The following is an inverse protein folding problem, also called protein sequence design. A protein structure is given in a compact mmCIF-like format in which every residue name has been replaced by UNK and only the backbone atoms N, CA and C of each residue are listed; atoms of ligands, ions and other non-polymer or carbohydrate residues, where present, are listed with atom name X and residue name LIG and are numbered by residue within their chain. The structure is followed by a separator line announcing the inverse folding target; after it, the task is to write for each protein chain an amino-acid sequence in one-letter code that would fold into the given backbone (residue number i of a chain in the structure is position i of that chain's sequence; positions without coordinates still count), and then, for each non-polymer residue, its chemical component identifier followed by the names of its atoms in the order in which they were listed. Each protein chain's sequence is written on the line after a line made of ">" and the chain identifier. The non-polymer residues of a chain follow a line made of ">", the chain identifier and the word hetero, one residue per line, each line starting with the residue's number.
data_IF_899602726784
#
_entry.id   IF_899602726784
#
_cell.length_a   1.000
_cell.length_b   1.000
_cell.length_c   1.000
_cell.angle_alpha   90.00
_cell.angle_beta   90.00
_cell.angle_gamma   90.00
#
_symmetry.space_group_name_H-M   'P 1'
#
loop_
_entity.id
_entity.type
_entity.pdbx_description
1 polymer ?
#
# COMPACT_ATOMS: atom_id res chain seq x y z
N UNK A 1 23.27 19.37 -8.55
CA UNK A 1 22.46 19.09 -9.58
C UNK A 1 22.64 17.27 -9.70
N UNK A 2 21.62 16.76 -9.94
CA UNK A 2 22.18 15.18 -9.98
C UNK A 2 22.85 14.60 -11.24
N UNK A 3 23.82 13.63 -10.97
CA UNK A 3 23.55 13.21 -12.49
C UNK A 3 23.09 12.29 -13.15
N UNK A 4 23.23 12.11 -14.24
CA UNK A 4 22.41 10.86 -15.17
C UNK A 4 22.34 9.78 -14.49
N UNK A 5 21.25 8.60 -14.55
CA UNK A 5 20.94 7.58 -13.56
C UNK A 5 21.42 7.62 -12.22
N UNK A 6 21.06 8.34 -11.68
CA UNK A 6 21.07 8.43 -10.54
C UNK A 6 20.11 7.44 -9.88
N UNK A 7 20.16 6.94 -9.13
CA UNK A 7 19.09 5.92 -8.30
C UNK A 7 18.70 7.17 -7.10
N UNK A 8 17.37 6.91 -6.72
CA UNK A 8 16.77 7.91 -6.00
C UNK A 8 15.67 6.87 -4.59
N UNK A 9 15.38 7.14 -3.59
CA UNK A 9 14.20 6.90 -3.11
C UNK A 9 13.50 7.77 -2.91
N UNK A 10 11.93 7.24 -2.61
CA UNK A 10 10.90 8.25 -2.11
C UNK A 10 11.36 9.18 -1.35
N UNK A 11 12.07 8.90 -0.55
CA UNK A 11 12.25 9.53 1.05
C UNK A 11 13.23 11.35 0.45
N UNK A 12 14.72 10.48 -0.53
CA UNK A 12 15.51 11.43 -1.28
C UNK A 12 14.42 12.52 -2.48
N UNK A 13 13.35 12.16 -2.68
CA UNK A 13 12.58 13.01 -3.29
C UNK A 13 12.42 14.62 -2.46
N UNK A 14 11.87 14.15 -1.69
CA UNK A 14 11.38 15.30 -0.94
C UNK A 14 12.20 16.63 -0.44
N UNK A 15 13.16 16.09 -0.64
CA UNK A 15 14.63 17.28 -0.23
C UNK A 15 15.49 18.08 -1.40
N UNK A 16 14.43 17.04 -3.00
CA UNK A 16 15.11 17.47 -4.14
C UNK A 16 13.81 18.41 -4.91
N UNK A 17 14.60 19.52 -5.76
CA UNK A 17 13.87 20.63 -6.43
C UNK A 17 14.18 20.47 -7.72
N UNK A 18 12.93 20.28 -8.77
CA UNK A 18 13.26 20.33 -10.24
C UNK A 18 13.42 21.69 -10.86
N UNK A 19 14.28 21.94 -11.02
CA UNK A 19 14.96 23.32 -11.90
C UNK A 19 15.40 23.26 -13.32
N UNK A 20 14.45 24.58 -14.13
CA UNK A 20 14.99 24.77 -15.30
C UNK A 20 14.86 26.36 -15.84
N UNK A 21 14.85 26.80 -16.91
CA UNK A 21 14.68 28.03 -17.20
C UNK A 21 13.95 28.69 -18.01
N UNK A 22 12.74 27.65 -18.13
CA UNK A 22 10.94 27.57 -19.07
C UNK A 22 10.13 26.71 -18.52
N UNK A 23 9.37 27.20 -19.07
CA UNK A 23 8.02 25.96 -19.31
C UNK A 23 8.64 24.59 -19.47
N UNK A 24 8.40 23.49 -18.57
CA UNK A 24 9.20 22.33 -18.78
C UNK A 24 8.18 21.23 -18.23
N UNK A 25 8.40 19.92 -18.54
CA UNK A 25 7.60 18.62 -18.25
C UNK A 25 8.13 17.65 -17.75
N UNK A 26 8.02 17.24 -16.75
CA UNK A 26 8.93 16.40 -15.98
C UNK A 26 8.02 15.06 -16.24
N UNK A 27 8.49 14.05 -16.92
CA UNK A 27 7.21 12.17 -17.21
C UNK A 27 8.05 11.40 -16.15
N UNK A 28 7.30 10.61 -15.83
CA UNK A 28 7.82 9.67 -15.06
C UNK A 28 7.00 8.11 -15.51
N UNK A 29 7.44 7.10 -15.97
CA UNK A 29 7.77 6.04 -16.42
C UNK A 29 7.78 4.92 -15.70
N UNK A 30 6.51 4.37 -14.95
CA UNK A 30 6.58 2.97 -14.17
C UNK A 30 7.44 2.24 -15.22
N UNK A 31 8.88 1.15 -14.53
CA UNK A 31 9.12 -0.05 -14.94
C UNK A 31 9.11 -1.09 -14.20
N UNK A 32 8.68 -2.39 -14.66
CA UNK A 32 8.33 -3.85 -14.22
C UNK A 32 9.10 -4.60 -15.32
N UNK A 33 10.48 -5.38 -14.94
CA UNK A 33 10.63 -6.72 -15.81
C UNK A 33 9.66 -7.22 -16.28
N UNK A 34 8.58 -7.95 -15.51
CA UNK A 34 7.83 -8.44 -15.92
C UNK A 34 6.01 -7.87 -16.23
N UNK A 35 5.98 -6.93 -16.25
CA UNK A 35 4.89 -6.00 -16.81
C UNK A 35 5.33 -5.74 -18.45
N UNK A 36 4.25 -5.77 -19.33
CA UNK A 36 3.94 -5.15 -20.68
C UNK A 36 3.20 -3.75 -20.21
N UNK A 37 2.55 -3.94 -19.32
CA UNK A 37 1.53 -2.32 -18.28
C UNK A 37 2.68 -0.91 -18.21
N UNK A 38 2.22 0.29 -19.31
CA UNK A 38 3.27 1.14 -18.57
C UNK A 38 2.66 1.93 -18.17
N UNK A 39 2.74 2.68 -16.45
CA UNK A 39 2.09 3.70 -15.82
C UNK A 39 3.12 4.99 -16.32
N UNK A 40 1.82 6.00 -16.97
CA UNK A 40 3.09 7.40 -16.74
C UNK A 40 2.60 8.47 -16.28
N UNK A 41 2.99 9.40 -15.45
CA UNK A 41 2.54 10.49 -15.24
C UNK A 41 3.34 11.84 -15.98
N UNK A 42 2.33 12.81 -15.59
CA UNK A 42 3.21 13.99 -16.61
C UNK A 42 3.00 14.93 -15.46
N UNK A 43 4.29 15.91 -15.13
CA UNK A 43 3.86 17.13 -14.66
C UNK A 43 4.46 18.62 -15.51
N UNK A 44 3.80 18.86 -15.38
CA UNK A 44 4.01 20.66 -16.04
C UNK A 44 4.36 22.12 -14.89
N UNK A 45 5.37 22.28 -14.96
CA UNK A 45 5.91 23.69 -14.37
C UNK A 45 7.11 24.49 -14.88
N UNK A 46 7.21 25.75 -14.43
CA UNK A 46 8.05 26.81 -14.90
C UNK A 46 8.78 27.20 -13.63
N UNK A 47 10.13 27.09 -14.23
CA UNK A 47 11.28 27.42 -13.38
C UNK A 47 11.50 26.38 -12.20
N UNK A 48 10.47 25.85 -11.03
CA UNK A 48 10.76 25.31 -10.26
C UNK A 48 9.59 24.11 -9.76
N UNK A 49 10.04 23.01 -9.04
CA UNK A 49 8.81 22.18 -9.10
C UNK A 49 9.54 21.31 -7.63
N UNK A 50 9.00 21.90 -5.92
CA UNK A 50 9.17 20.78 -4.99
C UNK A 50 8.82 19.35 -5.76
N UNK A 51 10.01 18.48 -5.67
CA UNK A 51 9.73 17.22 -5.74
C UNK A 51 9.25 16.24 -4.75
N UNK A 52 8.40 17.12 -3.46
CA UNK A 52 7.50 16.33 -2.28
C UNK A 52 6.71 16.34 -3.03
N UNK A 53 5.87 17.08 -3.66
CA UNK A 53 4.89 16.97 -4.54
C UNK A 53 4.23 15.68 -5.52
N UNK A 54 5.71 15.65 -6.27
CA UNK A 54 5.76 14.35 -7.21
C UNK A 54 6.24 13.20 -6.77
N UNK A 55 6.83 13.50 -5.26
CA UNK A 55 7.22 11.94 -4.71
C UNK A 55 5.74 11.23 -4.23
N UNK A 56 4.60 12.35 -3.58
CA UNK A 56 3.90 11.62 -3.52
C UNK A 56 2.82 11.06 -4.54
N UNK A 57 2.96 11.29 -5.83
CA UNK A 57 2.25 10.87 -6.92
C UNK A 57 3.07 8.99 -7.25
N UNK A 58 4.68 9.63 -7.41
CA UNK A 58 5.48 8.55 -7.66
C UNK A 58 5.34 7.19 -6.39
N UNK A 59 5.36 7.46 -5.29
CA UNK A 59 4.44 6.67 -4.42
C UNK A 59 3.56 5.80 -4.97
N UNK A 60 2.34 6.05 -5.11
CA UNK A 60 0.76 5.51 -5.60
C UNK A 60 1.11 4.81 -6.82
N UNK A 61 2.20 4.91 -7.78
CA UNK A 61 2.32 3.98 -8.97
C UNK A 61 3.69 3.00 -8.27
N UNK A 62 4.57 3.40 -8.15
CA UNK A 62 6.01 2.47 -7.15
C UNK A 62 5.34 1.20 -6.41
N UNK A 63 4.47 1.91 -5.09
CA UNK A 63 4.49 1.16 -4.09
C UNK A 63 3.97 0.00 -4.34
N UNK A 64 2.66 0.24 -5.22
CA UNK A 64 1.85 -0.88 -5.58
C UNK A 64 2.39 -1.82 -6.42
N UNK A 65 3.40 -1.51 -7.59
CA UNK A 65 4.32 -2.40 -7.83
C UNK A 65 4.80 -3.48 -7.42
N UNK A 66 6.00 -3.90 -8.00
CA UNK A 66 6.74 -5.58 -7.39
C UNK A 66 7.58 -4.75 -6.97
N UNK A 67 8.63 -5.13 -5.74
CA UNK A 67 9.65 -5.07 -4.89
C UNK A 67 11.26 -4.42 -5.66
N UNK A 68 10.93 -5.10 -7.24
CA UNK A 68 11.87 -4.74 -8.45
C UNK A 68 11.50 -3.70 -9.34
N UNK A 69 10.10 -2.74 -8.83
CA UNK A 69 9.62 -1.57 -10.53
C UNK A 69 10.85 -0.58 -9.60
N UNK A 70 10.79 0.20 -10.71
CA UNK A 70 11.35 1.52 -10.49
C UNK A 70 10.63 2.29 -11.22
N UNK A 71 10.72 3.63 -11.04
CA UNK A 71 10.11 4.65 -11.57
C UNK A 71 10.71 5.69 -12.14
N UNK A 72 11.29 5.51 -13.12
CA UNK A 72 11.73 5.94 -14.30
C UNK A 72 11.64 7.51 -14.74
N UNK A 73 12.37 8.83 -14.12
CA UNK A 73 11.82 10.16 -14.12
C UNK A 73 12.77 10.68 -15.29
N UNK A 74 12.07 11.56 -16.16
CA UNK A 74 12.91 11.90 -17.37
C UNK A 74 12.79 13.79 -17.46
N UNK A 75 13.15 14.61 -17.70
CA UNK A 75 12.89 15.76 -18.20
C UNK A 75 12.81 16.11 -19.72
N UNK A 76 11.70 16.50 -20.56
CA UNK A 76 11.61 16.47 -21.57
C UNK A 76 11.87 17.53 -22.48
N UNK A 77 13.01 17.90 -21.96
CA UNK A 77 14.07 18.95 -22.30
C UNK A 77 15.42 18.91 -23.47
N UNK A 78 14.55 17.43 -23.89
CA UNK A 78 15.41 16.77 -25.79
C UNK A 78 16.87 16.48 -24.39
N UNK A 79 17.55 16.58 -23.06
CA UNK A 79 19.01 16.26 -23.21
C UNK A 79 18.19 14.83 -22.44
N UNK A 80 18.53 13.68 -22.71
CA UNK A 80 18.00 12.41 -22.23
C UNK A 80 18.56 11.97 -20.91
N UNK A 81 17.96 12.54 -19.86
CA UNK A 81 18.61 12.90 -18.38
C UNK A 81 17.72 11.96 -17.79
N UNK A 82 18.14 10.83 -17.66
CA UNK A 82 17.19 9.80 -16.44
C UNK A 82 17.40 9.94 -15.47
N UNK A 83 16.63 9.45 -14.42
CA UNK A 83 16.72 9.79 -12.80
C UNK A 83 15.83 8.62 -12.37
N UNK A 84 16.03 7.41 -11.60
CA UNK A 84 15.82 6.23 -11.34
C UNK A 84 15.35 6.19 -9.86
N UNK A 85 13.75 6.13 -9.36
CA UNK A 85 13.14 5.78 -8.14
C UNK A 85 13.01 4.15 -7.99
N UNK A 86 13.71 3.94 -6.70
CA UNK A 86 13.54 2.66 -6.37
C UNK A 86 12.46 2.44 -4.70
N UNK A 87 12.50 1.40 -4.53
CA UNK A 87 12.09 0.93 -2.93
C UNK A 87 13.35 1.22 -2.30
N UNK A 88 14.22 0.33 -2.76
CA UNK A 88 15.40 0.57 -1.78
C UNK A 88 16.92 1.28 -2.57
N UNK A 89 17.74 1.54 -1.83
CA UNK A 89 18.61 2.37 -2.71
C UNK A 89 19.93 1.43 -2.24
N UNK A 90 19.98 -0.03 -1.78
CA UNK A 90 20.82 -0.47 -1.79
C UNK A 90 20.70 -1.83 -2.24
N UNK A 91 21.28 -2.71 -2.82
CA UNK A 91 21.41 -3.87 -2.96
C UNK A 91 21.98 -5.26 -1.56
N UNK A 92 22.31 -5.97 -0.92
CA UNK A 92 22.60 -6.94 -0.61
C UNK A 92 23.77 -8.29 -2.11
N UNK A 93 25.16 -8.41 -1.94
CA UNK A 93 25.76 -8.99 -2.80
C UNK A 93 26.17 -9.98 -2.33
N UNK A 94 26.90 -10.64 -2.50
CA UNK A 94 27.72 -11.90 -2.10
C UNK A 94 29.08 -11.76 -2.72
N UNK A 95 29.76 -11.57 -1.33
CA UNK A 95 30.92 -11.84 -1.30
C UNK A 95 32.14 -12.53 -0.81
N UNK A 96 32.82 -13.71 -1.54
CA UNK A 96 33.11 -15.06 -0.90
C UNK A 96 31.91 -15.40 0.29
N UNK A 97 32.76 -15.83 1.60
CA UNK A 97 31.44 -16.19 2.52
C UNK A 97 30.66 -15.17 2.91
N UNK A 98 30.23 -13.94 2.22
CA UNK A 98 29.88 -12.92 3.42
C UNK A 98 29.18 -11.88 2.67
N UNK A 99 28.44 -11.14 3.28
CA UNK A 99 27.42 -10.39 2.09
C UNK A 99 27.86 -9.05 2.57
N UNK A 100 27.68 -8.04 1.18
CA UNK A 100 28.47 -6.83 0.84
C UNK A 100 27.41 -5.87 0.88
N UNK A 101 27.17 -4.60 0.87
CA UNK A 101 26.18 -3.85 0.23
C UNK A 101 26.90 -3.75 -1.05
N UNK A 102 25.88 -3.02 -1.83
CA UNK A 102 26.12 -2.90 -3.35
C UNK A 102 26.96 -1.08 -3.63
N UNK A 103 27.10 -0.48 -2.48
CA UNK A 103 27.56 0.95 -2.55
C UNK A 103 28.04 1.13 -1.12
N UNK A 104 28.95 2.11 -0.61
CA UNK A 104 29.58 2.25 0.31
C UNK A 104 28.10 3.01 1.62
N UNK A 105 28.01 3.04 2.97
CA UNK A 105 26.86 3.30 3.35
C UNK A 105 27.61 4.05 4.22
N UNK A 106 27.25 5.56 4.49
CA UNK A 106 27.66 6.50 5.25
C UNK A 106 26.86 6.77 6.44
N UNK A 107 25.70 6.18 6.52
CA UNK A 107 24.96 5.86 7.67
C UNK A 107 25.54 5.63 8.90
N UNK A 108 25.06 5.52 9.68
CA UNK A 108 25.72 4.87 11.33
C UNK A 108 24.47 4.25 11.82
N UNK A 109 24.57 3.35 12.69
CA UNK A 109 24.23 2.33 13.08
C UNK A 109 23.01 1.69 12.59
N UNK A 110 23.56 0.99 11.21
CA UNK A 110 23.06 -0.12 10.29
C UNK A 110 23.15 -1.38 10.71
N UNK A 111 22.29 -1.99 10.97
CA UNK A 111 21.74 -3.29 11.24
C UNK A 111 21.75 -4.50 9.99
N UNK A 112 22.47 -5.56 10.34
CA UNK A 112 22.03 -6.66 9.21
C UNK A 112 21.17 -7.22 10.20
N UNK A 113 19.89 -7.54 9.41
CA UNK A 113 19.00 -7.81 10.21
C UNK A 113 18.29 -9.18 9.49
N UNK A 114 17.61 -10.12 9.57
CA UNK A 114 17.15 -11.30 8.72
C UNK A 114 15.88 -11.71 9.61
N UNK A 115 14.76 -12.05 9.11
CA UNK A 115 13.65 -13.07 9.55
C UNK A 115 13.16 -14.26 8.60
N UNK A 116 13.59 -15.21 9.56
CA UNK A 116 13.24 -16.71 9.22
C UNK A 116 11.88 -17.11 8.46
N UNK A 117 11.44 -17.57 7.15
CA UNK A 117 10.48 -17.61 6.49
C UNK A 117 9.48 -18.71 6.86
N UNK A 118 10.34 -19.53 8.08
CA UNK A 118 9.40 -20.19 9.15
C UNK A 118 8.74 -19.55 10.51
N UNK A 119 9.38 -18.18 10.68
CA UNK A 119 8.81 -17.81 11.51
C UNK A 119 8.96 -15.88 11.12
N UNK A 120 7.97 -15.67 10.19
CA UNK A 120 8.02 -13.95 9.68
C UNK A 120 7.84 -12.94 10.67
N UNK A 121 7.16 -13.26 11.95
CA UNK A 121 6.41 -12.57 12.53
C UNK A 121 8.20 -11.98 13.53
N UNK A 122 8.76 -12.58 13.39
CA UNK A 122 10.10 -12.81 14.25
C UNK A 122 11.49 -11.82 13.66
N UNK A 123 11.83 -10.26 13.57
CA UNK A 123 12.71 -10.12 13.18
C UNK A 123 14.45 -10.57 14.01
N UNK A 124 15.30 -11.11 13.65
CA UNK A 124 16.77 -11.37 14.17
C UNK A 124 17.96 -10.31 13.87
N UNK A 125 18.23 -9.49 14.78
CA UNK A 125 19.39 -8.98 14.18
C UNK A 125 20.93 -9.90 14.56
N UNK A 126 21.34 -9.70 13.76
CA UNK A 126 22.33 -10.47 13.28
C UNK A 126 24.05 -9.93 14.13
N UNK A 127 23.71 -7.90 14.14
CA UNK A 127 24.59 -7.19 14.38
C UNK A 127 25.23 -5.89 13.76
N UNK A 128 25.82 -5.05 13.94
CA UNK A 128 25.73 -3.56 13.09
C UNK A 128 26.68 -4.24 12.13
N UNK A 129 26.53 -3.64 10.66
CA UNK A 129 26.53 -2.97 9.95
C UNK A 129 27.52 -2.09 9.77
N UNK A 130 28.71 -1.61 10.13
CA UNK A 130 29.84 -0.30 9.80
C UNK A 130 31.23 -0.46 8.83
N UNK A 131 30.98 0.06 8.51
CA UNK A 131 32.26 0.65 8.20
C UNK A 131 33.70 0.98 8.47
N UNK A 132 33.27 1.40 9.83
CA UNK A 132 34.10 2.18 10.97
C UNK A 132 34.75 0.95 11.59
N UNK A 133 33.93 0.11 12.15
CA UNK A 133 34.52 -0.92 12.38
C UNK A 133 35.79 -2.17 11.62
N UNK A 134 34.97 -2.29 10.35
CA UNK A 134 35.35 -2.87 9.84
C UNK A 134 35.94 -1.84 7.78
N UNK A 135 37.18 -1.37 8.50
CA UNK A 135 37.71 -0.73 7.03
C UNK A 135 37.76 -1.51 5.73
N UNK A 136 37.48 -0.92 4.98
CA UNK A 136 37.32 -1.75 3.48
C UNK A 136 36.34 -3.14 3.13
N UNK A 137 35.24 -2.68 3.40
CA UNK A 137 33.79 -3.47 3.30
C UNK A 137 34.26 -5.03 2.78
N UNK A 138 34.50 -5.18 4.46
CA UNK A 138 34.79 -6.76 4.74
C UNK A 138 33.05 -7.14 4.46
N UNK A 139 33.33 -8.64 3.90
CA UNK A 139 31.90 -9.03 3.92
C UNK A 139 31.25 -9.78 5.27
N UNK A 140 30.42 -9.08 5.55
CA UNK A 140 29.73 -9.44 6.97
C UNK A 140 29.15 -11.12 6.94
N UNK A 141 29.25 -11.71 7.66
CA UNK A 141 29.60 -13.21 7.53
C UNK A 141 27.91 -13.36 8.33
N UNK A 142 26.85 -14.48 8.12
CA UNK A 142 25.95 -14.86 9.01
C UNK A 142 26.52 -16.06 9.88
N UNK A 143 25.92 -16.25 11.08
CA UNK A 143 26.34 -16.30 12.06
C UNK A 143 25.75 -18.44 11.08
N UNK A 144 27.06 -19.00 11.64
CA UNK A 144 26.74 -20.16 11.02
C UNK A 144 25.62 -21.55 12.05
N UNK A 145 25.66 -20.78 13.05
CA UNK A 145 24.67 -21.66 13.85
C UNK A 145 22.83 -21.61 13.33
N UNK A 146 22.29 -20.72 12.55
CA UNK A 146 21.57 -20.62 11.74
C UNK A 146 21.11 -21.12 10.59
N UNK A 147 19.52 -22.13 10.28
CA UNK A 147 19.70 -22.64 9.11
C UNK A 147 18.24 -22.61 8.64
N UNK A 148 18.14 -22.92 7.41
CA UNK A 148 16.85 -22.57 6.69
C UNK A 148 16.74 -21.29 6.38
N UNK A 149 15.45 -21.05 5.50
CA UNK A 149 15.01 -20.17 4.54
C UNK A 149 15.06 -18.81 5.15
N UNK A 150 15.61 -17.77 4.73
CA UNK A 150 15.67 -16.68 5.37
C UNK A 150 15.42 -15.33 4.55
N UNK A 151 15.37 -14.21 4.67
CA UNK A 151 14.77 -13.20 4.06
C UNK A 151 15.79 -12.24 4.77
N UNK A 152 17.26 -11.54 4.60
CA UNK A 152 18.35 -11.27 4.93
C UNK A 152 18.42 -9.42 4.39
N UNK A 153 18.59 -8.34 5.14
CA UNK A 153 18.76 -6.79 4.40
C UNK A 153 19.72 -5.77 5.48
N UNK A 154 19.86 -4.71 5.07
CA UNK A 154 20.30 -3.79 5.97
C UNK A 154 19.00 -2.77 6.52
N UNK A 155 19.03 -2.74 8.15
CA UNK A 155 18.16 -1.98 8.39
C UNK A 155 18.59 -0.56 8.97
N UNK A 156 18.25 0.51 9.12
CA UNK A 156 18.31 1.83 10.04
C UNK A 156 17.60 2.31 10.39
N UNK A 157 17.48 1.89 11.77
CA UNK A 157 16.01 2.03 12.72
C UNK A 157 14.46 1.86 12.14
N UNK A 158 13.73 2.27 11.40
CA UNK A 158 11.99 1.22 11.02
C UNK A 158 12.85 1.38 9.18
N UNK A 159 13.92 2.01 8.39
CA UNK A 159 14.30 1.88 7.11
C UNK A 159 14.58 1.14 6.58
N UNK A 160 14.48 -0.07 6.08
CA UNK A 160 15.36 -0.98 5.31
C UNK A 160 15.74 -0.14 4.21
N UNK A 161 17.56 -0.41 4.17
CA UNK A 161 18.39 -0.26 3.15
C UNK A 161 18.65 -0.40 2.41
N UNK A 162 18.10 -1.91 1.94
CA UNK A 162 18.68 -2.98 0.88
C UNK A 162 17.74 -4.29 0.52
N UNK A 163 17.19 -4.07 -0.63
CA UNK A 163 16.49 -5.22 -1.41
C UNK A 163 16.54 -6.59 -0.09
N UNK A 164 15.68 -6.97 0.24
CA UNK A 164 15.89 -8.22 1.03
C UNK A 164 16.40 -9.21 -0.09
N UNK A 165 17.24 -10.31 0.81
CA UNK A 165 17.92 -11.15 0.00
C UNK A 165 17.30 -12.44 0.91
N UNK A 166 16.87 -13.07 -0.36
CA UNK A 166 16.41 -14.80 -0.23
C UNK A 166 17.87 -15.49 0.27
N UNK A 167 18.02 -16.35 1.12
CA UNK A 167 18.91 -16.69 1.67
C UNK A 167 18.83 -18.40 1.99
N UNK A 168 19.39 -19.38 1.72
CA UNK A 168 19.03 -20.50 2.66
C UNK A 168 20.41 -21.02 3.30
N UNK A 169 20.70 -20.82 4.34
CA UNK A 169 21.28 -21.73 5.26
C UNK A 169 21.59 -22.88 5.32
N UNK A 170 22.52 -23.37 5.97
CA UNK A 170 23.20 -24.55 6.45
C UNK A 170 22.99 -25.02 8.04
N UNK A 171 23.01 -24.19 8.95
CA UNK A 171 23.05 -24.12 10.25
C UNK A 171 21.50 -24.77 10.77
N UNK A 172 21.45 -24.49 12.06
CA UNK A 172 19.99 -25.60 12.59
C UNK A 172 18.96 -24.52 11.83
N UNK A 173 18.16 -25.56 11.25
CA UNK A 173 16.61 -25.38 10.59
C UNK A 173 16.02 -24.54 11.58
N UNK A 174 15.40 -23.29 11.54
CA UNK A 174 14.19 -22.93 12.43
C UNK A 174 12.88 -23.47 12.28
N UNK A 175 12.19 -23.97 12.77
CA UNK A 175 10.90 -24.80 12.89
C UNK A 175 9.54 -23.56 12.46
N UNK A 176 9.04 -23.84 12.62
CA UNK A 176 7.85 -23.74 11.62
C UNK A 176 6.94 -22.87 12.79
N UNK A 177 6.71 -21.26 12.99
CA UNK A 177 6.10 -21.37 14.30
C UNK A 177 4.94 -20.42 13.87
N UNK A 178 3.43 -21.00 14.52
CA UNK A 178 2.25 -20.58 14.31
C UNK A 178 1.73 -20.88 12.56
N UNK A 179 0.21 -20.53 12.22
CA UNK A 179 -0.32 -21.60 11.10
C UNK A 179 0.57 -20.74 9.67
N UNK A 180 0.70 -19.16 9.82
CA UNK A 180 1.42 -18.84 9.15
C UNK A 180 3.00 -19.05 8.82
N UNK A 181 3.59 -19.34 9.84
CA UNK A 181 5.38 -19.85 9.55
C UNK A 181 5.22 -21.43 9.02
N UNK A 182 4.14 -22.35 9.40
CA UNK A 182 4.29 -23.67 8.65
C UNK A 182 3.54 -23.20 6.88
N UNK A 183 2.45 -22.20 6.89
CA UNK A 183 2.21 -22.25 5.50
C UNK A 183 2.94 -21.36 4.29
N UNK A 184 4.25 -20.52 5.00
CA UNK A 184 5.43 -20.09 4.39
C UNK A 184 6.27 -20.77 4.53
N UNK A 185 6.85 -21.62 4.81
CA UNK A 185 7.76 -22.68 4.77
C UNK A 185 7.45 -23.53 4.29
N UNK A 186 6.04 -24.14 3.41
CA UNK A 186 5.99 -24.85 2.37
C UNK A 186 7.07 -24.89 0.73
N UNK A 187 7.66 -26.43 0.49
CA UNK A 187 7.85 -25.48 -0.73
C UNK A 187 7.49 -24.90 -1.49
N UNK A 188 8.34 -23.92 -2.79
CA UNK A 188 7.64 -23.05 -3.55
C UNK A 188 6.22 -23.34 -4.28
N UNK A 189 6.63 -24.81 -4.78
CA UNK A 189 5.32 -25.56 -5.49
C UNK A 189 3.99 -26.09 -4.99
N UNK A 190 4.13 -25.85 -3.65
CA UNK A 190 2.84 -25.96 -2.91
C UNK A 190 2.47 -24.47 -2.10
N UNK A 191 3.78 -23.85 -1.75
CA UNK A 191 3.31 -22.62 -0.70
C UNK A 191 2.17 -21.40 -1.49
N UNK A 192 1.76 -21.77 -2.81
CA UNK A 192 0.83 -20.84 -3.33
C UNK A 192 -0.36 -20.94 -2.76
N UNK A 193 -0.87 -22.54 -3.02
CA UNK A 193 -2.18 -22.85 -2.52
C UNK A 193 -2.14 -22.98 -0.82
N UNK A 194 -1.00 -23.52 -0.02
CA UNK A 194 -1.55 -23.22 1.71
C UNK A 194 -1.14 -21.81 2.05
N UNK A 195 -0.37 -21.15 1.29
CA UNK A 195 -0.84 -19.52 1.91
C UNK A 195 -2.54 -19.66 1.45
N UNK A 196 -2.96 -19.63 0.23
CA UNK A 196 -4.39 -19.36 0.16
C UNK A 196 -5.33 -20.13 0.74
N UNK A 197 -4.91 -21.08 1.38
CA UNK A 197 -5.80 -22.07 2.05
C UNK A 197 -5.38 -21.50 3.67
N UNK A 198 -4.57 -20.60 3.96
CA UNK A 198 -4.15 -19.96 5.16
C UNK A 198 -5.23 -18.51 5.20
N UNK A 199 -5.24 -18.09 4.25
CA UNK A 199 -5.86 -16.87 3.76
C UNK A 199 -7.86 -17.03 4.44
N UNK A 200 -8.22 -18.32 3.70
CA UNK A 200 -9.60 -18.54 3.85
C UNK A 200 -9.62 -19.18 5.43
N UNK A 201 -8.77 -19.93 6.37
CA UNK A 201 -8.85 -20.12 7.35
C UNK A 201 -8.85 -18.69 8.14
N UNK A 202 -8.19 -17.89 7.61
CA UNK A 202 -8.28 -16.54 8.26
C UNK A 202 -9.51 -15.81 8.26
N UNK A 203 -10.34 -16.20 7.21
CA UNK A 203 -11.51 -15.43 6.86
C UNK A 203 -12.74 -16.02 7.62
N UNK A 204 -12.54 -17.28 8.40
CA UNK A 204 -12.92 -17.78 9.45
C UNK A 204 -13.54 -17.14 10.82
N UNK A 205 -14.82 -17.22 11.57
CA UNK A 205 -14.67 -17.24 12.81
C UNK A 205 -14.70 -17.54 13.91
N UNK A 206 -13.74 -18.58 14.05
CA UNK A 206 -13.68 -19.40 15.10
C UNK A 206 -12.34 -19.37 15.75
N UNK A 207 -12.14 -19.73 16.65
CA UNK A 207 -10.45 -19.85 17.28
C UNK A 207 -9.20 -19.45 16.64
N UNK A 208 -9.21 -20.40 15.76
CA UNK A 208 -8.05 -20.71 14.43
C UNK A 208 -8.07 -19.55 13.58
N UNK A 209 -9.43 -19.14 13.06
CA UNK A 209 -9.46 -18.06 12.05
C UNK A 209 -8.86 -16.84 12.60
N UNK A 210 -9.24 -16.83 14.03
CA UNK A 210 -8.96 -15.50 15.36
C UNK A 210 -7.34 -15.54 15.39
N UNK A 211 -6.80 -16.65 15.61
CA UNK A 211 -5.34 -16.40 15.26
C UNK A 211 -4.82 -16.02 14.46
N UNK A 212 -4.96 -17.11 13.50
CA UNK A 212 -4.62 -16.39 11.81
C UNK A 212 -4.77 -15.05 11.26
N UNK A 213 -6.18 -14.65 12.03
CA UNK A 213 -6.30 -12.73 11.70
C UNK A 213 -4.94 -12.11 12.61
N UNK A 214 -4.73 -12.49 13.70
CA UNK A 214 -3.69 -11.55 14.62
C UNK A 214 -2.32 -11.81 14.05
N UNK A 215 -2.07 -13.15 13.23
CA UNK A 215 -0.42 -13.54 13.03
C UNK A 215 -0.55 -12.44 11.79
N UNK A 216 -1.56 -12.43 11.05
CA UNK A 216 -1.84 -11.30 9.57
C UNK A 216 -1.91 -9.94 10.19
N UNK A 217 -2.06 -9.42 11.18
CA UNK A 217 -2.01 -7.92 11.88
C UNK A 217 -0.48 -7.74 12.57
N UNK A 218 -0.07 -8.86 13.12
CA UNK A 218 1.26 -9.45 13.57
C UNK A 218 2.71 -8.79 12.63
N UNK A 219 2.33 -10.15 11.40
CA UNK A 219 3.17 -9.68 10.71
C UNK A 219 2.95 -8.15 9.70
N UNK A 220 1.67 -7.42 9.49
CA UNK A 220 1.79 -6.36 8.92
C UNK A 220 2.79 -5.26 9.95
N UNK A 221 2.06 -4.99 11.16
CA UNK A 221 3.20 -4.10 12.07
C UNK A 221 4.15 -4.33 12.43
N UNK A 222 4.47 -5.81 12.03
CA UNK A 222 5.96 -5.85 11.99
C UNK A 222 6.69 -5.38 11.44
N UNK A 223 6.31 -5.26 9.88
CA UNK A 223 6.87 -4.47 8.77
C UNK A 223 8.59 -4.21 8.90
N UNK A 224 8.21 -3.17 9.70
CA UNK A 224 9.68 -1.94 9.82
C UNK A 224 10.19 -1.99 8.88
N UNK A 225 9.74 -1.43 7.85
CA UNK A 225 9.74 -0.46 6.61
C UNK A 225 10.24 -1.99 5.60
N UNK A 226 9.57 -2.89 5.52
CA UNK A 226 9.08 -3.37 4.55
C UNK A 226 8.18 -3.44 3.94
N UNK A 227 8.60 -3.53 2.53
CA UNK A 227 6.89 -3.28 1.51
C UNK A 227 6.04 -4.62 1.64
N UNK A 228 4.98 -4.31 2.61
CA UNK A 228 4.21 -5.55 2.28
C UNK A 228 4.40 -6.44 0.94
N UNK A 229 4.89 -6.24 -0.07
CA UNK A 229 4.86 -6.90 -1.21
C UNK A 229 6.20 -7.82 -1.22
N UNK A 230 6.92 -7.86 -0.15
CA UNK A 230 7.84 -8.50 0.29
C UNK A 230 7.48 -10.09 0.48
N UNK A 231 5.98 -10.34 1.28
CA UNK A 231 6.11 -11.30 1.66
C UNK A 231 4.13 -11.86 0.97
N UNK A 232 4.62 -13.01 0.13
CA UNK A 232 3.13 -13.54 -0.70
C UNK A 232 2.33 -13.41 -0.32
N UNK A 233 1.89 -13.73 0.79
CA UNK A 233 0.42 -14.03 1.90
C UNK A 233 0.00 -12.74 1.53
N UNK A 234 0.56 -11.27 2.19
CA UNK A 234 0.20 -10.06 2.17
C UNK A 234 0.01 -9.34 0.73
N UNK A 235 0.59 -10.12 -0.40
CA UNK A 235 0.31 -9.74 -2.29
C UNK A 235 -0.87 -10.23 -2.51
N UNK A 236 -1.32 -11.55 -1.63
CA UNK A 236 -2.99 -11.99 -1.96
C UNK A 236 -4.12 -11.81 -0.87
N UNK A 237 -4.09 -10.72 -0.13
CA UNK A 237 -5.12 -10.30 0.61
C UNK A 237 -5.61 -9.33 0.09
N UNK A 238 -5.21 -8.29 -1.02
CA UNK A 238 -6.52 -7.69 -1.79
C UNK A 238 -7.61 -8.45 -2.46
N UNK A 239 -7.40 -10.04 -2.82
CA UNK A 239 -8.53 -10.77 -2.98
C UNK A 239 -9.67 -11.22 -1.69
N UNK A 240 -9.44 -10.89 -0.25
CA UNK A 240 -9.71 -11.22 0.49
C UNK A 240 -10.47 -9.90 1.04
N UNK A 241 -11.27 -9.40 0.30
CA UNK A 241 -11.77 -8.02 1.35
C UNK A 241 -12.80 -7.77 2.84
N UNK A 242 -13.24 -9.18 2.48
CA UNK A 242 -13.68 -9.31 4.30
C UNK A 242 -12.79 -9.37 5.44
N UNK A 243 -11.43 -10.19 4.87
CA UNK A 243 -10.26 -10.26 5.59
C UNK A 243 -9.76 -9.10 5.95
N UNK A 244 -9.75 -7.91 5.10
CA UNK A 244 -9.22 -6.55 4.99
C UNK A 244 -10.03 -5.95 6.00
N UNK A 245 -11.55 -5.81 5.60
CA UNK A 245 -12.50 -5.32 7.14
C UNK A 245 -11.92 -5.53 8.16
N UNK A 246 -12.03 -6.76 8.69
CA UNK A 246 -11.46 -7.73 10.02
C UNK A 246 -10.51 -7.08 10.59
N UNK A 247 -9.52 -7.28 9.91
CA UNK A 247 -8.03 -6.98 10.28
C UNK A 247 -8.18 -5.41 10.87
N UNK A 248 -8.48 -4.27 9.92
CA UNK A 248 -8.62 -2.99 10.08
C UNK A 248 -9.20 -2.78 11.60
N UNK A 249 -10.57 -3.48 11.66
CA UNK A 249 -11.27 -3.42 12.92
C UNK A 249 -10.64 -3.97 14.11
N UNK A 250 -9.94 -5.11 14.21
CA UNK A 250 -9.40 -5.73 15.19
C UNK A 250 -7.71 -5.42 15.26
N UNK A 251 -7.64 -4.31 14.99
CA UNK A 251 -6.11 -3.92 14.47
C UNK A 251 -6.23 -3.36 16.22
N UNK A 252 -5.37 -3.05 16.85
CA UNK A 252 -5.34 -2.50 18.05
C UNK A 252 -4.52 -0.93 17.92
N UNK A 253 -4.39 0.13 18.62
CA UNK A 253 -3.91 1.78 18.47
C UNK A 253 -2.86 1.53 17.72
N UNK A 254 -1.58 0.43 18.66
CA UNK A 254 -0.82 0.65 18.22
C UNK A 254 -0.18 -0.22 16.78
N UNK A 255 -1.00 -0.66 16.01
CA UNK A 255 -0.99 -1.55 14.93
C UNK A 255 -1.90 -0.58 13.70
N UNK A 256 -2.71 -0.15 13.98
CA UNK A 256 -3.39 0.41 13.19
C UNK A 256 -3.39 1.04 12.14
N UNK A 257 -1.92 1.90 12.08
CA UNK A 257 -1.43 2.39 10.85
C UNK A 257 -0.43 2.05 9.85
N UNK A 258 -0.38 0.80 10.93
CA UNK A 258 0.76 -0.15 9.70
C UNK A 258 -0.67 -1.02 8.60
N UNK A 259 -1.78 -1.57 9.43
CA UNK A 259 -2.43 -1.71 8.60
C UNK A 259 -3.54 -0.93 7.86
N UNK A 260 -3.90 0.39 7.96
CA UNK A 260 -4.34 0.98 7.09
C UNK A 260 -2.94 1.26 6.18
N UNK A 261 -1.96 1.54 6.23
CA UNK A 261 -1.66 2.02 5.27
C UNK A 261 -0.78 0.59 4.18
N UNK A 262 -1.47 -0.53 4.53
CA UNK A 262 -1.41 -1.45 3.70
C UNK A 262 -1.93 -1.26 2.18
N UNK A 263 -3.17 -0.03 2.40
CA UNK A 263 -3.54 -0.03 0.97
C UNK A 263 -2.56 1.61 0.16
N UNK A 264 -1.64 1.90 0.95
CA UNK A 264 -0.39 2.35 -0.15
C UNK A 264 0.49 1.44 -0.77
N UNK A 265 0.63 0.26 -0.31
CA UNK A 265 1.16 -0.82 -1.20
C UNK A 265 0.90 -2.16 -1.44
N UNK A 266 -0.57 -1.83 -1.75
CA UNK A 266 -1.49 -2.96 -1.99
C UNK A 266 -2.64 -2.75 -2.89
N UNK A 267 -3.06 -3.52 -4.29
CA UNK A 267 -3.50 -3.08 -5.12
C UNK A 267 -4.99 -2.85 -4.23
N UNK A 268 -5.27 -2.39 -3.42
CA UNK A 268 -6.49 -1.99 -3.05
C UNK A 268 -6.79 -0.64 -1.95
N UNK A 269 -7.97 -0.28 -2.15
CA UNK A 269 -8.33 0.85 -1.47
C UNK A 269 -9.70 0.51 0.00
N UNK A 270 -9.59 1.17 1.36
CA UNK A 270 -10.41 1.08 2.32
C UNK A 270 -11.90 1.50 1.74
N UNK A 271 -11.46 2.22 1.11
CA UNK A 271 -12.95 2.75 0.82
C UNK A 271 -13.85 1.92 -0.28
N UNK A 272 -13.17 1.05 -1.00
CA UNK A 272 -13.53 0.21 -2.02
C UNK A 272 -13.87 -0.90 -1.38
N UNK A 273 -14.01 -1.54 -0.21
CA UNK A 273 -14.20 -2.39 0.49
C UNK A 273 -16.13 -2.63 0.28
N UNK A 274 -16.95 -3.43 -0.07
CA UNK A 274 -18.09 -3.43 0.56
C UNK A 274 -18.94 -3.84 1.62
N UNK A 275 -19.90 -2.72 2.03
CA UNK A 275 -20.45 -2.59 3.08
C UNK A 275 -20.89 -3.39 3.64
N UNK A 276 -21.30 -5.03 3.42
CA UNK A 276 -21.39 -6.07 3.97
C UNK A 276 -20.44 -6.78 5.18
N UNK A 277 -19.22 -6.41 4.14
CA UNK A 277 -17.90 -6.64 4.99
C UNK A 277 -17.70 -6.03 5.93
N UNK A 278 -17.76 -5.08 6.00
CA UNK A 278 -17.46 -4.26 7.28
C UNK A 278 -18.36 -4.54 8.35
N UNK A 279 -20.20 -4.26 8.30
CA UNK A 279 -21.18 -5.34 9.06
C UNK A 279 -20.68 -6.28 9.94
N UNK A 280 -20.30 -7.19 8.53
CA UNK A 280 -19.69 -8.64 9.22
C UNK A 280 -18.97 -8.51 9.97
N UNK A 281 -17.86 -7.28 9.75
CA UNK A 281 -16.32 -7.11 10.94
C UNK A 281 -16.73 -6.40 11.97
N UNK A 282 -17.74 -5.53 12.29
CA UNK A 282 -18.19 -4.80 13.14
C UNK A 282 -18.92 -5.57 14.16
N UNK A 283 -19.92 -6.65 13.34
CA UNK A 283 -20.62 -7.58 14.43
C UNK A 283 -19.27 -8.63 15.13
N UNK A 284 -18.29 -8.65 13.97
CA UNK A 284 -17.09 -10.13 15.00
C UNK A 284 -16.59 -8.90 16.20
N UNK A 285 -16.37 -7.47 15.46
CA UNK A 285 -15.15 -7.14 17.05
C UNK A 285 -16.48 -6.80 18.03
N UNK A 286 -18.10 -6.97 17.53
CA UNK A 286 -18.78 -6.45 18.84
C UNK A 286 -19.18 -7.89 19.80
N UNK A 287 -18.69 -8.77 18.92
CA UNK A 287 -19.16 -9.97 19.95
C UNK A 287 -18.00 -10.19 20.53
N UNK A 288 -16.83 -10.06 20.36
CA UNK A 288 -15.18 -10.08 20.17
C UNK A 288 -15.16 -8.91 21.45
N UNK A 289 -15.57 -8.36 21.61
CA UNK A 289 -15.55 -7.06 22.62
C UNK A 289 -16.54 -7.54 23.80
N UNK A 290 -17.23 -8.05 23.74
CA UNK A 290 -18.44 -8.41 24.34
C UNK A 290 -18.23 -9.92 25.54
N UNK A 291 -17.40 -10.79 24.60
CA UNK A 291 -16.72 -11.59 25.49
C UNK A 291 -15.72 -11.07 27.05
N UNK A 292 -14.58 -10.50 26.07
CA UNK A 292 -13.61 -9.74 26.56
C UNK A 292 -14.17 -9.14 27.92
N UNK A 293 -15.80 -8.44 27.96
CA UNK A 293 -16.01 -7.65 28.64
C UNK A 293 -17.49 -8.32 29.76
N UNK A 294 -17.22 -9.66 29.51
CA UNK A 294 -18.38 -10.47 29.93
C UNK A 294 -18.64 -10.26 31.31
N UNK A 295 -17.72 -10.20 32.34
CA UNK A 295 -17.76 -9.66 33.82
C UNK A 295 -18.65 -8.39 34.29
N UNK A 296 -18.57 -7.45 33.09
CA UNK A 296 -19.36 -6.42 33.45
C UNK A 296 -20.72 -6.34 32.98
N UNK A 297 -21.27 -5.88 33.95
CA UNK A 297 -22.92 -5.36 34.05
C UNK A 297 -23.23 -4.58 32.78
N UNK A 298 -22.60 -3.71 32.08
CA UNK A 298 -22.93 -3.50 30.91
C UNK A 298 -22.19 -3.32 29.68
N UNK A 299 -21.48 -4.59 29.56
CA UNK A 299 -21.06 -5.15 28.61
C UNK A 299 -21.31 -5.04 27.14
N UNK A 300 -22.81 -4.88 26.53
CA UNK A 300 -22.83 -4.57 25.57
C UNK A 300 -22.78 -2.97 25.13
N UNK A 301 -23.31 -2.09 26.10
CA UNK A 301 -22.85 -0.41 25.69
C UNK A 301 -21.38 -0.30 25.27
N UNK A 302 -20.38 -0.92 26.28
CA UNK A 302 -19.24 -0.98 26.28
C UNK A 302 -18.54 -1.20 25.17
N UNK A 303 -18.63 -2.71 24.82
CA UNK A 303 -18.87 -3.07 23.63
C UNK A 303 -18.54 -2.64 21.86
N UNK A 304 -20.58 -1.65 22.20
CA UNK A 304 -20.28 -0.67 21.02
C UNK A 304 -19.86 0.41 21.01
N UNK A 305 -19.28 1.15 22.25
CA UNK A 305 -18.75 2.52 22.64
C UNK A 305 -17.18 1.96 21.58
N UNK A 306 -16.47 0.86 22.27
CA UNK A 306 -14.84 0.45 21.63
C UNK A 306 -15.08 -0.14 19.79
N UNK A 307 -16.54 -0.45 19.30
CA UNK A 307 -16.00 -0.14 18.01
C UNK A 307 -16.37 1.19 17.13
N UNK A 308 -17.56 1.67 17.88
CA UNK A 308 -17.59 3.05 17.21
C UNK A 308 -16.17 4.06 17.94
N UNK A 309 -15.24 3.79 18.44
CA UNK A 309 -13.99 4.48 18.65
C UNK A 309 -12.92 3.90 17.80
N UNK A 310 -13.04 2.93 17.41
CA UNK A 310 -11.93 2.36 16.35
C UNK A 310 -12.60 2.70 14.82
N UNK A 311 -14.26 2.63 14.54
CA UNK A 311 -14.63 3.23 13.57
C UNK A 311 -13.55 4.63 13.61
N UNK A 312 -13.97 5.36 14.46
CA UNK A 312 -13.61 7.40 14.29
C UNK A 312 -12.52 7.38 14.25
N UNK A 313 -11.40 6.40 14.67
CA UNK A 313 -10.15 6.40 14.63
C UNK A 313 -9.79 6.07 12.99
N UNK A 314 -10.88 4.78 12.59
CA UNK A 314 -10.18 4.38 10.95
C UNK A 314 -10.76 5.66 10.03
N UNK A 315 -11.85 6.82 10.29
CA UNK A 315 -12.29 8.00 9.53
C UNK A 315 -11.17 8.89 9.79
N UNK A 316 -10.77 8.96 10.88
CA UNK A 316 -9.69 9.96 10.79
C UNK A 316 -8.43 9.91 10.17
N UNK A 317 -7.93 8.58 9.74
CA UNK A 317 -6.99 8.05 8.89
C UNK A 317 -7.84 7.75 7.10
N UNK A 318 -8.72 7.48 7.42
CA UNK A 318 -9.32 7.37 5.47
C UNK A 318 -10.89 8.07 5.98
N UNK A 319 -10.91 9.51 5.46
CA UNK A 319 -12.01 10.03 5.60
C UNK A 319 -12.95 9.28 4.49
N UNK A 320 -12.32 9.18 3.39
CA UNK A 320 -13.78 8.28 2.78
C UNK A 320 -14.64 7.26 3.42
N UNK A 321 -13.70 6.74 4.41
CA UNK A 321 -14.84 5.08 5.18
C UNK A 321 -15.51 5.91 6.19
N UNK A 322 -16.28 7.39 6.04
CA UNK A 322 -17.33 7.75 6.71
C UNK A 322 -18.72 7.83 5.56
N UNK A 323 -18.57 8.18 4.70
CA UNK A 323 -19.52 7.49 3.61
C UNK A 323 -19.80 5.91 3.49
N UNK A 324 -18.72 4.97 4.00
CA UNK A 324 -19.15 3.77 4.11
C UNK A 324 -19.94 3.12 4.66
N UNK A 325 -19.36 3.70 6.49
CA UNK A 325 -20.13 3.72 7.90
C UNK A 325 -21.36 4.33 7.78
N UNK A 326 -22.14 5.17 6.60
CA UNK A 326 -23.24 5.66 6.43
C UNK A 326 -23.11 6.88 7.20
N UNK A 327 -22.29 7.22 7.76
CA UNK A 327 -21.68 8.84 8.34
C UNK A 327 -21.59 10.23 7.29
N UNK A 328 -22.00 11.38 7.97
CA UNK A 328 -21.77 12.16 7.16
C UNK A 328 -23.21 12.95 6.28
N UNK A 329 -23.32 14.25 6.04
CA UNK A 329 -24.37 15.19 5.44
C UNK A 329 -23.24 14.50 3.69
N UNK A 330 -24.51 14.66 3.33
CA UNK A 330 -24.84 14.63 1.01
C UNK A 330 -25.50 15.77 0.75
N UNK A 331 -24.65 16.43 -0.16
CA UNK A 331 -24.91 17.42 -1.23
C UNK A 331 -25.61 16.56 -2.32
N UNK A 332 -26.78 16.99 -3.31
CA UNK A 332 -27.46 16.19 -4.35
C UNK A 332 -26.25 16.24 -5.01
N UNK A 333 -25.98 15.13 -6.34
CA UNK A 333 -24.69 14.94 -6.74
C UNK A 333 -24.87 15.64 -8.11
N UNK A 334 -26.22 16.91 -8.55
CA UNK A 334 -26.04 17.75 -9.56
C UNK A 334 -25.27 18.68 -8.84
N UNK A 335 -25.64 19.45 -7.63
CA UNK A 335 -25.00 20.85 -7.21
C UNK A 335 -23.12 20.28 -7.16
N UNK A 336 -23.02 19.06 -6.10
CA UNK A 336 -21.80 19.17 -6.08
C UNK A 336 -20.84 19.11 -7.57
N UNK A 337 -21.46 18.85 -8.77
CA UNK A 337 -20.69 18.61 -10.20
C UNK A 337 -20.49 19.91 -10.43
N UNK A 338 -22.02 20.72 -10.23
CA UNK A 338 -21.77 21.98 -10.28
C UNK A 338 -20.52 23.12 -9.80
N UNK A 339 -20.46 22.99 -8.82
CA UNK A 339 -19.56 23.16 -7.76
C UNK A 339 -17.66 23.08 -8.32
N UNK A 340 -17.97 21.80 -8.25
CA UNK A 340 -16.70 21.18 -9.05
C UNK A 340 -16.19 21.71 -10.33
N UNK A 341 -16.64 21.14 -11.31
CA UNK A 341 -16.60 22.29 -12.47
C UNK A 341 -16.06 23.48 -12.63
N UNK A 342 -16.64 24.35 -11.67
CA UNK A 342 -16.59 26.14 -11.30
C UNK A 342 -15.26 26.06 -10.74
N UNK A 343 -14.65 25.10 -9.70
CA UNK A 343 -13.37 25.65 -9.20
C UNK A 343 -12.43 25.09 -10.18
N UNK A 344 -12.52 23.50 -10.89
CA UNK A 344 -11.21 22.89 -11.08
C UNK A 344 -11.36 22.44 -12.42
N UNK A 345 -11.64 22.96 -13.42
CA UNK A 345 -12.24 22.76 -14.87
C UNK A 345 -10.98 22.87 -15.57
N UNK A 346 -9.75 23.75 -15.13
CA UNK A 346 -8.67 24.41 -15.74
C UNK A 346 -7.76 23.24 -14.93
N UNK A 347 -7.98 22.81 -14.15
CA UNK A 347 -6.89 21.77 -13.32
C UNK A 347 -7.14 20.00 -13.86
N UNK A 348 -8.13 19.65 -14.10
CA UNK A 348 -8.94 18.53 -14.84
C UNK A 348 -7.73 18.35 -15.73
N UNK A 349 -6.68 17.25 -15.84
CA UNK A 349 -6.08 16.54 -16.81
C UNK A 349 -6.86 16.31 -17.93
N UNK A 350 -6.90 16.50 -19.23
CA UNK A 350 -7.47 15.71 -20.52
C UNK A 350 -7.48 14.33 -21.04
N UNK A 351 -9.04 13.52 -20.39
CA UNK A 351 -8.92 12.45 -20.50
C UNK A 351 -9.64 11.70 -21.98
N UNK A 352 -9.85 10.80 -22.55
CA UNK A 352 -10.71 10.17 -23.71
C UNK A 352 -11.86 9.78 -22.82
N UNK A 353 -12.05 10.15 -21.56
CA UNK A 353 -13.77 10.41 -20.68
C UNK A 353 -14.25 8.72 -20.89
N UNK A 354 -13.58 7.85 -21.12
CA UNK A 354 -14.06 5.90 -21.56
C UNK A 354 -13.91 5.43 -20.41
N UNK A 355 -12.72 5.38 -19.76
CA UNK A 355 -12.08 4.36 -18.77
C UNK A 355 -12.89 3.79 -18.09
N UNK A 356 -14.33 4.97 -18.02
CA UNK A 356 -15.11 3.85 -16.78
C UNK A 356 -16.63 4.03 -17.09
N UNK A 357 -16.88 4.79 -18.23
CA UNK A 357 -18.24 4.32 -19.38
C UNK A 357 -18.03 3.23 -20.42
N UNK A 358 -16.95 2.72 -20.96
CA UNK A 358 -17.10 1.73 -21.61
C UNK A 358 -17.06 0.00 -20.99
N UNK A 359 -16.86 0.69 -19.46
CA UNK A 359 -17.03 -1.04 -18.33
C UNK A 359 -18.27 -0.63 -17.67
N UNK A 360 -18.93 0.61 -17.04
CA UNK A 360 -20.31 0.55 -16.65
C UNK A 360 -21.24 1.06 -17.10
N UNK A 361 -21.11 1.67 -18.20
CA UNK A 361 -22.33 2.30 -19.10
C UNK A 361 -23.89 3.23 -18.23
N UNK A 362 -24.62 2.75 -18.27
CA UNK A 362 -25.66 2.93 -17.70
C UNK A 362 -25.79 2.74 -16.00
N UNK A 363 -24.95 2.39 -15.55
CA UNK A 363 -24.67 2.56 -13.81
C UNK A 363 -24.33 4.00 -13.74
N UNK A 364 -23.19 4.68 -14.53
CA UNK A 364 -23.28 5.89 -14.18
C UNK A 364 -24.62 7.21 -14.46
N UNK A 365 -24.22 8.67 -13.80
CA UNK A 365 -24.74 9.20 -13.99
C UNK A 365 -25.24 9.60 -15.52
N UNK A 366 -26.35 9.50 -15.59
CA UNK A 366 -26.47 9.53 -17.76
C UNK A 366 -26.00 11.24 -18.22
N UNK A 367 -26.64 12.24 -16.63
CA UNK A 367 -26.54 14.05 -17.58
C UNK A 367 -24.82 14.46 -17.35
N UNK A 368 -23.80 13.37 -16.72
CA UNK A 368 -22.80 13.43 -17.16
C UNK A 368 -21.88 13.94 -18.59
N UNK A 369 -22.84 13.52 -19.33
CA UNK A 369 -22.54 13.18 -20.60
C UNK A 369 -23.10 14.40 -21.61
N UNK A 370 -23.45 15.45 -20.77
CA UNK A 370 -24.01 16.53 -20.98
C UNK A 370 -22.88 17.71 -20.75
N UNK A 371 -21.46 17.18 -20.42
CA UNK A 371 -20.36 17.61 -20.42
C UNK A 371 -19.35 17.41 -21.31
N UNK A 372 -17.78 18.22 -21.28
CA UNK A 372 -16.93 17.69 -22.21
C UNK A 372 -16.34 16.04 -21.87
N UNK A 373 -16.50 15.63 -23.06
CA UNK A 373 -15.37 14.22 -22.92
C UNK A 373 -14.38 14.31 -21.88
N UNK A 374 -13.33 15.16 -21.78
CA UNK A 374 -11.89 15.34 -21.31
C UNK A 374 -12.75 15.65 -19.73
N UNK A 375 -13.21 15.38 -19.08
CA UNK A 375 -13.53 15.25 -17.54
C UNK A 375 -14.31 14.27 -17.39
N UNK A 376 -14.69 14.00 -18.22
CA UNK A 376 -15.53 12.23 -17.90
C UNK A 376 -15.34 11.68 -16.90
N UNK A 377 -13.79 10.84 -16.62
CA UNK A 377 -13.29 10.40 -15.76
C UNK A 377 -12.80 10.84 -14.31
N UNK A 378 -12.85 12.11 -14.62
CA UNK A 378 -12.66 13.00 -13.11
C UNK A 378 -14.06 12.70 -12.26
N UNK A 379 -15.38 12.82 -12.99
CA UNK A 379 -16.65 13.24 -12.86
C UNK A 379 -16.87 11.62 -12.40
N UNK A 380 -16.88 10.67 -12.93
CA UNK A 380 -17.50 9.05 -13.19
C UNK A 380 -16.35 8.91 -12.16
N UNK A 381 -15.20 8.84 -11.71
CA UNK A 381 -14.26 7.68 -10.47
C UNK A 381 -15.06 7.50 -9.12
N UNK A 382 -15.60 8.68 -8.47
CA UNK A 382 -16.16 8.52 -7.24
C UNK A 382 -17.61 7.60 -7.83
N UNK A 383 -18.54 7.88 -8.69
CA UNK A 383 -19.37 7.22 -8.76
C UNK A 383 -19.17 5.71 -9.13
N UNK A 384 -18.16 5.72 -10.02
CA UNK A 384 -17.43 3.96 -9.53
C UNK A 384 -17.27 3.76 -8.73
N UNK A 385 -16.55 4.61 -7.80
CA UNK A 385 -16.37 3.79 -6.30
C UNK A 385 -17.43 3.12 -5.65
N UNK A 386 -18.74 4.27 -5.29
CA UNK A 386 -19.62 3.81 -5.00
C UNK A 386 -20.33 2.66 -5.24
N UNK A 387 -20.11 2.21 -6.77
CA UNK A 387 -20.69 0.84 -7.73
C UNK A 387 -19.88 -0.15 -6.79
N UNK A 388 -18.60 -0.01 -6.96
CA UNK A 388 -18.10 -1.36 -6.07
C UNK A 388 -17.97 -1.65 -4.77
N UNK A 389 -18.18 -0.50 -4.15
CA UNK A 389 -18.80 -0.42 -2.98
C UNK A 389 -20.24 -1.27 -2.74
N UNK A 390 -21.13 -0.84 -3.37
CA UNK A 390 -22.50 -1.67 -3.51
C UNK A 390 -22.18 -3.33 -4.44
N UNK A 391 -21.07 -3.62 -4.50
CA UNK A 391 -20.50 -4.70 -5.62
C UNK A 391 -21.20 -4.94 -6.70
N UNK A 392 -21.87 -3.83 -7.36
CA UNK A 392 -22.17 -3.66 -8.84
C UNK A 392 -20.98 -3.80 -9.75
N UNK A 393 -19.52 -3.52 -9.70
CA UNK A 393 -18.21 -3.71 -10.18
C UNK A 393 -17.18 -4.25 -9.50
N UNK A 394 -16.36 -4.95 -10.03
CA UNK A 394 -15.11 -5.64 -9.40
C UNK A 394 -14.04 -4.53 -10.26
N UNK A 395 -13.28 -3.52 -9.23
CA UNK A 395 -12.15 -2.65 -10.08
C UNK A 395 -10.79 -3.45 -10.23
N UNK A 396 -10.11 -3.48 -11.79
CA UNK A 396 -8.91 -3.66 -11.78
C UNK A 396 -8.12 -2.87 -10.83
N UNK A 397 -6.56 -3.44 -10.09
CA UNK A 397 -5.89 -2.98 -10.18
C UNK A 397 -5.55 -1.35 -10.74
N UNK A 398 -5.03 -1.22 -12.07
CA UNK A 398 -5.47 0.06 -12.48
C UNK A 398 -6.37 0.73 -12.09
N UNK A 399 -7.75 0.70 -12.40
CA UNK A 399 -8.89 1.29 -11.56
C UNK A 399 -8.86 1.81 -10.43
N UNK A 400 -9.03 0.73 -9.68
CA UNK A 400 -8.27 1.18 -8.24
C UNK A 400 -7.36 1.97 -7.86
N UNK A 401 -5.77 2.35 -8.83
CA UNK A 401 -5.04 2.96 -8.81
C UNK A 401 -5.51 5.20 -9.41
N UNK A 402 -6.24 4.71 -10.60
CA UNK A 402 -7.07 5.61 -10.68
C UNK A 402 -7.73 6.44 -10.26
N UNK A 403 -8.84 5.48 -9.48
CA UNK A 403 -9.99 5.98 -7.93
C UNK A 403 -8.89 6.75 -6.91
N UNK A 404 -7.89 5.57 -6.28
CA UNK A 404 -6.95 6.50 -5.67
C UNK A 404 -6.15 8.00 -5.80
N UNK A 405 -5.61 8.19 -7.16
CA UNK A 405 -5.46 9.57 -7.40
C UNK A 405 -6.29 10.05 -7.72
N UNK A 406 -7.89 10.05 -8.44
CA UNK A 406 -8.43 11.15 -7.96
C UNK A 406 -9.09 11.55 -6.79
N UNK A 407 -8.75 10.44 -6.08
CA UNK A 407 -9.53 11.04 -4.54
C UNK A 407 -8.35 12.10 -4.12
N UNK A 408 -7.08 11.98 -4.44
CA UNK A 408 -6.10 12.68 -3.64
C UNK A 408 -6.20 14.03 -4.60
N UNK A 409 -6.57 13.80 -5.38
CA UNK A 409 -6.12 15.36 -6.94
C UNK A 409 -7.58 16.31 -6.69
N UNK A 410 -8.86 15.90 -6.09
CA UNK A 410 -9.97 16.18 -5.97
C UNK A 410 -10.69 15.87 -4.69
N UNK A 411 -10.14 16.29 -3.82
CA UNK A 411 -10.55 15.48 -2.41
C UNK A 411 -11.82 15.65 -1.69
N UNK A 412 -12.20 16.83 -1.92
CA UNK A 412 -14.02 17.65 -1.62
C UNK A 412 -14.73 16.94 -2.36
N UNK A 413 -15.03 17.19 -4.37
CA UNK A 413 -15.67 16.70 -4.91
C UNK A 413 -16.02 15.07 -5.06
N UNK A 414 -14.91 14.40 -4.89
CA UNK A 414 -14.63 12.91 -4.68
C UNK A 414 -14.87 12.31 -3.22
N UNK A 415 -15.25 12.85 -2.05
CA UNK A 415 -15.57 12.88 -1.19
C UNK A 415 -17.33 12.75 -1.18
N UNK A 416 -17.34 14.62 -1.57
CA UNK A 416 -19.17 14.50 -2.17
C UNK A 416 -19.65 13.74 -2.63
N UNK A 417 -19.05 13.05 -4.31
CA UNK A 417 -19.71 12.52 -4.69
C UNK A 417 -19.93 11.07 -4.40
N UNK A 418 -18.84 10.54 -4.20
CA UNK A 418 -18.98 9.35 -3.64
C UNK A 418 -20.20 9.09 -2.70
N UNK A 419 -20.17 9.89 -1.80
CA UNK A 419 -21.17 9.78 -0.43
C UNK A 419 -22.66 10.15 -1.25
N UNK A 420 -22.84 10.99 -1.93
CA UNK A 420 -24.16 11.08 -2.62
C UNK A 420 -25.18 9.82 -3.48
N UNK A 421 -23.42 9.47 -4.38
CA UNK A 421 -23.83 8.25 -5.15
C UNK A 421 -23.96 7.00 -4.22
N UNK A 422 -23.34 6.85 -3.35
CA UNK A 422 -23.91 5.70 -2.32
C UNK A 422 -25.25 6.05 -1.77
N UNK A 423 -25.84 7.13 -1.34
CA UNK A 423 -26.69 7.04 -1.18
C UNK A 423 -28.16 7.35 -2.13
N UNK A 424 -27.93 7.62 -3.60
CA UNK A 424 -28.46 7.57 -4.37
C UNK A 424 -28.97 6.18 -5.53
N UNK A 425 -29.03 5.26 -4.66
CA UNK A 425 -29.79 4.27 -5.27
C UNK A 425 -30.48 3.29 -4.10
N UNK A 426 -31.73 3.61 -4.68
CA UNK A 426 -32.73 2.45 -4.64
C UNK A 426 -33.00 2.37 -5.70
#
# INVERSE_FOLDING_TARGET
>A
MLPHRTCLTLSDMRDLVAIDSGDMTLLAHLREQRSTERAEMTWSFSREMPMSAVAADIASLLLPASIDAEVVLDMNNGINTNWHVRHFPLELKEDGAGLVASAAIAEQRVELCGRAIADPLHETCFGPYSLLSDANHRPVKLPEAIGGDWLVYLRQDERVLTRPLYRRLQGAVTLPVGMLGEAMAQPFALQDQTLQAFLELACDEGDQGSAALDELIALTAGLRGLPPGTFNVLKKLPAYPQLLARMALRASEAQRDAVTDLALSLPFAWFLIPRKYWADAENAAGLAAMELLKSLDDAPRFAMEMVETTKRALIDRQPLLAAVFGQGETVPLEQATQDFLRRAMERIPASDGRRYRDKLGNHLPGYFLNFDTAVLDALDAPCAAALAVKEKWAPSPEDIRHLKLAGRTFPTWFSEAFAASLKESA
#
